data_IF_634017417683
#
_entry.id   IF_634017417683
#
_cell.length_a   1.000
_cell.length_b   1.000
_cell.length_c   1.000
_cell.angle_alpha   90.00
_cell.angle_beta   90.00
_cell.angle_gamma   90.00
#
_symmetry.space_group_name_H-M   'P 1'
#
loop_
_entity.id
_entity.type
_entity.pdbx_description
1 polymer ?
#
# COMPACT_ATOMS: atom_id res chain seq x y z
N UNK A 1 12.19 -23.63 7.82
CA UNK A 1 12.08 -21.96 7.47
C UNK A 1 12.71 -21.00 7.85
N UNK A 2 14.41 -20.91 8.46
CA UNK A 2 14.66 -19.94 8.36
C UNK A 2 16.14 -20.17 8.11
N UNK A 3 16.49 -20.02 6.47
CA UNK A 3 18.45 -20.18 6.41
C UNK A 3 18.62 -18.95 4.74
N UNK A 4 17.94 -17.92 4.54
CA UNK A 4 17.64 -17.72 3.56
C UNK A 4 17.81 -16.00 3.94
N UNK A 5 17.63 -15.82 5.16
CA UNK A 5 18.13 -13.89 5.83
C UNK A 5 19.47 -14.38 6.28
N UNK A 6 20.19 -15.24 6.82
CA UNK A 6 21.53 -14.96 6.99
C UNK A 6 22.54 -14.99 6.02
N UNK A 7 22.51 -15.11 5.05
CA UNK A 7 23.12 -15.31 3.59
C UNK A 7 22.95 -13.73 2.83
N UNK A 8 22.26 -12.81 3.69
CA UNK A 8 22.36 -11.99 2.76
C UNK A 8 23.01 -10.65 3.02
N UNK A 9 22.81 -10.50 4.59
CA UNK A 9 24.37 -9.47 5.49
C UNK A 9 25.38 -10.32 5.09
N UNK A 10 25.65 -11.74 5.43
CA UNK A 10 27.33 -11.53 5.02
C UNK A 10 28.14 -11.57 3.82
N UNK A 11 27.03 -11.37 2.73
CA UNK A 11 27.88 -11.11 1.29
C UNK A 11 27.88 -9.61 1.28
N UNK A 12 27.59 -8.95 2.05
CA UNK A 12 27.51 -7.31 2.23
C UNK A 12 28.33 -6.80 2.68
N UNK A 13 28.93 -7.44 4.41
CA UNK A 13 29.60 -7.40 5.15
C UNK A 13 30.89 -7.81 4.11
N UNK A 14 30.78 -9.11 3.68
CA UNK A 14 32.35 -9.54 2.97
C UNK A 14 32.84 -8.63 1.89
N UNK A 15 31.96 -7.87 1.02
CA UNK A 15 32.09 -7.04 0.00
C UNK A 15 32.81 -5.55 1.09
N UNK A 16 32.95 -5.86 1.81
CA UNK A 16 32.74 -4.29 2.57
C UNK A 16 33.99 -4.33 3.40
N UNK A 17 34.68 -5.57 4.16
CA UNK A 17 35.34 -5.76 5.11
C UNK A 17 36.89 -5.77 4.65
N UNK A 18 37.55 -6.44 3.62
CA UNK A 18 39.18 -6.12 3.10
C UNK A 18 39.35 -6.11 1.73
N UNK A 19 40.40 -5.64 1.34
CA UNK A 19 40.91 -5.51 -0.13
C UNK A 19 40.49 -5.44 -1.77
N UNK A 20 39.47 -4.57 -1.20
CA UNK A 20 38.96 -4.01 -2.18
C UNK A 20 40.11 -2.88 -3.04
N UNK A 21 41.30 -2.65 -3.02
CA UNK A 21 42.14 -1.95 -3.55
C UNK A 21 43.19 -2.88 -3.97
N UNK A 22 43.60 -4.24 -3.01
CA UNK A 22 44.56 -5.09 -3.80
C UNK A 22 43.84 -5.78 -4.96
N UNK A 23 42.20 -6.64 -5.00
CA UNK A 23 41.14 -6.83 -5.98
C UNK A 23 41.88 -6.05 -7.32
N UNK A 24 41.36 -4.37 -6.77
CA UNK A 24 41.72 -3.40 -8.35
C UNK A 24 42.85 -3.70 -8.88
N UNK A 25 44.29 -4.03 -7.67
CA UNK A 25 45.83 -3.41 -8.55
C UNK A 25 45.63 -5.05 -9.30
N UNK A 26 45.33 -6.03 -8.80
CA UNK A 26 45.52 -7.71 -9.30
C UNK A 26 44.67 -8.18 -10.91
N UNK A 27 43.54 -6.93 -11.16
CA UNK A 27 42.92 -7.21 -11.64
C UNK A 27 42.97 -6.25 -13.06
N UNK A 28 43.90 -5.21 -12.89
CA UNK A 28 44.14 -4.37 -13.36
C UNK A 28 45.44 -4.63 -14.50
N UNK A 29 46.16 -5.60 -13.29
CA UNK A 29 47.68 -6.23 -14.07
C UNK A 29 47.20 -7.39 -15.34
N UNK A 30 45.86 -8.19 -14.40
CA UNK A 30 45.39 -9.41 -15.30
C UNK A 30 44.85 -9.01 -16.57
N UNK A 31 44.07 -8.33 -16.35
CA UNK A 31 43.41 -7.47 -17.86
C UNK A 31 42.90 -6.13 -18.51
N UNK A 32 44.40 -5.33 -18.17
CA UNK A 32 44.30 -3.97 -18.64
C UNK A 32 42.95 -3.20 -18.09
N UNK A 33 43.68 -1.97 -17.81
CA UNK A 33 42.49 -1.03 -17.07
C UNK A 33 41.28 -0.39 -18.19
N UNK A 34 41.43 -0.86 -19.50
CA UNK A 34 39.84 -0.75 -20.31
C UNK A 34 38.96 -1.90 -19.92
N UNK A 35 39.05 -3.41 -19.75
CA UNK A 35 38.63 -4.15 -19.13
C UNK A 35 38.14 -4.54 -18.18
N UNK A 36 38.59 -3.92 -16.75
CA UNK A 36 38.21 -3.03 -15.40
C UNK A 36 37.16 -2.87 -15.49
N UNK A 37 37.51 -1.06 -16.10
CA UNK A 37 36.46 -0.26 -15.92
C UNK A 37 35.22 -0.47 -16.88
N UNK A 38 35.30 -1.70 -17.96
CA UNK A 38 33.90 -1.56 -18.42
C UNK A 38 33.03 -3.14 -17.62
N UNK A 39 33.88 -3.80 -16.94
CA UNK A 39 33.59 -4.72 -15.74
C UNK A 39 32.42 -4.27 -14.60
N UNK A 40 33.30 -3.05 -14.07
CA UNK A 40 33.05 -2.16 -12.99
C UNK A 40 31.80 -1.62 -13.51
N UNK A 41 31.95 -0.79 -14.71
CA UNK A 41 30.60 0.12 -14.99
C UNK A 41 29.27 -0.91 -15.40
N UNK A 42 29.37 -2.47 -16.05
CA UNK A 42 28.48 -3.01 -15.91
C UNK A 42 28.13 -3.42 -14.56
N UNK A 43 28.81 -3.84 -13.36
CA UNK A 43 28.56 -4.37 -12.12
C UNK A 43 28.06 -3.09 -11.48
N UNK A 44 27.98 -2.01 -11.97
CA UNK A 44 27.66 -0.86 -11.23
C UNK A 44 25.93 -0.35 -12.12
N UNK A 45 26.34 -0.68 -13.55
CA UNK A 45 24.45 -1.00 -14.14
C UNK A 45 23.77 -2.16 -13.48
N UNK A 46 24.03 -2.91 -13.29
CA UNK A 46 23.15 -3.86 -12.89
C UNK A 46 22.84 -3.58 -11.19
N UNK A 47 23.81 -3.62 -10.23
CA UNK A 47 23.18 -2.75 -9.18
C UNK A 47 22.40 -2.07 -9.15
N UNK A 48 22.65 -0.49 -9.90
CA UNK A 48 21.31 0.25 -10.20
C UNK A 48 20.33 -0.43 -10.42
N UNK A 49 20.16 -1.13 -11.73
CA UNK A 49 19.09 -1.73 -11.87
C UNK A 49 17.93 -2.45 -10.82
N UNK A 50 19.00 -3.46 -10.26
CA UNK A 50 18.59 -4.35 -9.13
C UNK A 50 18.08 -3.04 -8.00
N UNK A 51 18.91 -2.04 -8.02
CA UNK A 51 18.00 -0.65 -6.69
C UNK A 51 16.71 -0.04 -7.10
N UNK A 52 16.71 0.14 -8.93
CA UNK A 52 15.62 0.52 -9.23
C UNK A 52 14.68 -0.41 -9.29
N UNK A 53 14.45 -1.21 -9.70
CA UNK A 53 13.57 -2.51 -9.54
C UNK A 53 13.16 -2.87 -8.03
N UNK A 54 14.42 -2.96 -6.98
CA UNK A 54 13.60 -2.95 -5.37
C UNK A 54 12.75 -1.54 -5.28
N UNK A 55 13.41 -0.69 -5.99
CA UNK A 55 12.69 0.94 -5.21
C UNK A 55 11.32 0.89 -5.93
N UNK A 56 10.95 0.40 -6.92
CA UNK A 56 9.75 0.54 -7.94
C UNK A 56 8.61 -0.72 -7.19
N UNK A 57 8.22 -0.07 -5.85
CA UNK A 57 7.17 -0.78 -5.39
C UNK A 57 5.52 -0.12 -5.72
N UNK A 58 5.56 0.21 -6.69
CA UNK A 58 4.17 0.68 -7.03
C UNK A 58 3.37 -0.57 -7.31
N UNK A 59 2.27 -1.27 -6.76
CA UNK A 59 1.33 -2.27 -7.19
C UNK A 59 -0.51 -1.75 -7.16
N UNK A 60 -1.03 -2.61 -7.65
CA UNK A 60 -2.15 -2.37 -7.19
C UNK A 60 -2.87 -3.75 -6.66
N UNK A 61 -4.21 -3.62 -6.22
CA UNK A 61 -4.67 -4.65 -5.23
C UNK A 61 -6.50 -4.47 -5.31
N UNK A 62 -6.97 -4.95 -5.69
CA UNK A 62 -8.83 -4.85 -5.62
C UNK A 62 -9.20 -6.08 -4.86
N UNK A 63 -10.48 -5.20 -4.14
CA UNK A 63 -11.06 -5.64 -2.93
C UNK A 63 -12.80 -5.65 -3.32
N UNK A 64 -13.61 -6.51 -2.68
CA UNK A 64 -14.99 -6.13 -3.60
C UNK A 64 -15.55 -6.17 -1.42
N UNK A 65 -16.41 -5.23 -1.18
CA UNK A 65 -16.98 -5.58 0.10
C UNK A 65 -18.39 -4.79 -0.13
N UNK A 66 -19.42 -5.11 0.29
CA UNK A 66 -20.62 -4.65 0.65
C UNK A 66 -20.80 -3.67 2.93
N UNK A 67 -19.42 -4.12 3.36
CA UNK A 67 -19.54 -3.63 5.07
C UNK A 67 -18.42 -3.61 4.81
N UNK A 68 -17.74 -4.03 6.40
CA UNK A 68 -16.38 -3.96 6.61
C UNK A 68 -15.60 -4.93 5.87
N UNK A 69 -14.29 -4.64 5.72
CA UNK A 69 -12.93 -5.81 5.08
C UNK A 69 -11.85 -4.97 5.81
N UNK A 70 -10.62 -6.03 6.64
CA UNK A 70 -9.64 -5.18 6.64
C UNK A 70 -8.91 -5.87 5.55
N UNK A 71 -7.86 -4.66 4.48
CA UNK A 71 -7.18 -5.89 3.63
C UNK A 71 -5.87 -6.28 3.80
N UNK A 72 -5.58 -6.20 5.35
CA UNK A 72 -4.43 -6.96 5.31
C UNK A 72 -2.89 -6.04 4.63
N UNK A 73 -3.24 -4.67 3.77
CA UNK A 73 -2.26 -4.21 3.37
C UNK A 73 -1.68 -3.66 4.67
N UNK A 74 -0.63 -3.60 4.74
CA UNK A 74 0.14 -2.49 5.90
C UNK A 74 0.86 -1.13 5.30
N UNK A 75 0.56 0.40 5.19
CA UNK A 75 1.04 0.94 4.53
C UNK A 75 1.71 2.02 5.80
N UNK A 76 2.48 3.21 5.39
CA UNK A 76 3.36 3.56 6.28
C UNK A 76 3.08 5.35 5.76
N UNK A 77 3.98 6.28 6.63
CA UNK A 77 4.14 7.24 5.95
C UNK A 77 4.22 8.10 5.14
N UNK A 78 5.27 7.05 4.60
CA UNK A 78 5.93 6.90 3.31
C UNK A 78 5.36 6.62 1.88
N UNK A 79 4.31 5.94 1.89
CA UNK A 79 3.52 5.40 0.98
C UNK A 79 2.51 6.10 0.17
N UNK A 80 2.83 6.06 -1.12
CA UNK A 80 1.83 6.80 -1.60
C UNK A 80 0.16 6.18 -2.13
N UNK A 81 -1.05 6.19 -1.69
CA UNK A 81 -1.96 6.07 -2.08
C UNK A 81 -2.98 6.28 -2.78
N UNK A 82 -3.87 5.50 -4.36
CA UNK A 82 -4.50 6.39 -4.78
C UNK A 82 -5.60 5.19 -4.80
N UNK A 83 -6.93 5.32 -3.89
CA UNK A 83 -7.94 4.61 -4.18
C UNK A 83 -9.35 4.66 -5.15
N UNK A 84 -9.68 3.99 -5.79
CA UNK A 84 -10.92 4.21 -6.88
C UNK A 84 -12.41 3.17 -6.88
N UNK A 85 -13.01 3.48 -6.50
CA UNK A 85 -13.91 2.65 -6.27
C UNK A 85 -15.35 2.60 -7.16
N UNK A 86 -16.21 1.85 -7.62
CA UNK A 86 -16.99 1.37 -8.38
C UNK A 86 -17.97 0.20 -7.80
N UNK A 87 -18.63 0.05 -8.58
CA UNK A 87 -19.96 -0.45 -8.46
C UNK A 87 -21.18 -0.21 -7.47
N UNK A 88 -21.91 -0.90 -6.65
CA UNK A 88 -23.53 -0.79 -6.62
C UNK A 88 -23.93 -1.47 -4.95
N UNK A 89 -24.68 -1.24 -4.30
CA UNK A 89 -25.20 -1.32 -3.12
C UNK A 89 -26.33 -1.70 -3.02
N UNK A 90 -27.44 -2.28 -2.87
CA UNK A 90 -28.53 -2.08 -2.25
C UNK A 90 -28.56 -2.95 -0.94
N UNK A 91 -28.96 -1.56 0.03
CA UNK A 91 -28.87 -1.61 1.48
C UNK A 91 -30.57 -1.91 2.45
N UNK A 92 -30.78 -3.14 1.93
CA UNK A 92 -31.94 -3.44 2.36
C UNK A 92 -32.83 -3.38 1.68
N UNK A 93 -34.08 -3.92 1.68
CA UNK A 93 -35.23 -3.34 0.89
C UNK A 93 -35.95 -2.25 0.52
N UNK A 94 -35.86 -0.93 2.11
CA UNK A 94 -36.41 0.04 1.80
C UNK A 94 -35.63 1.26 1.41
N UNK A 95 -34.29 1.03 1.95
CA UNK A 95 -33.17 1.90 1.43
C UNK A 95 -33.01 2.55 -0.08
N UNK A 96 -33.05 0.89 -0.64
CA UNK A 96 -32.92 1.28 -2.14
C UNK A 96 -31.52 1.09 -2.93
N UNK A 97 -30.37 1.55 -3.66
CA UNK A 97 -29.29 1.42 -4.35
C UNK A 97 -28.79 2.40 -4.22
N UNK A 98 -27.53 2.28 -3.38
CA UNK A 98 -26.44 3.19 -3.68
C UNK A 98 -24.75 2.92 -4.37
N UNK A 99 -24.15 4.40 -4.74
CA UNK A 99 -22.89 4.22 -4.62
C UNK A 99 -22.12 4.09 -4.10
N UNK A 100 -20.69 4.05 -4.27
CA UNK A 100 -19.77 4.37 -3.41
C UNK A 100 -19.84 6.08 -2.38
N UNK A 101 -20.65 7.14 -2.95
CA UNK A 101 -20.47 8.17 -2.69
C UNK A 101 -21.79 7.83 -1.65
N UNK A 102 -22.59 7.11 -1.33
CA UNK A 102 -23.62 6.53 -0.45
C UNK A 102 -25.52 7.16 -0.70
N UNK A 103 -25.87 7.11 -0.22
CA UNK A 103 -27.42 7.78 -0.42
C UNK A 103 -27.95 8.65 0.53
N UNK A 104 -28.83 9.44 0.46
CA UNK A 104 -29.91 10.12 1.40
C UNK A 104 -30.62 9.67 2.26
N UNK A 105 -30.73 9.34 3.26
CA UNK A 105 -31.68 8.62 4.35
C UNK A 105 -31.44 8.70 5.74
N UNK A 106 -32.10 8.29 6.38
CA UNK A 106 -32.38 8.70 8.15
C UNK A 106 -30.87 8.45 8.40
N UNK A 107 -30.35 8.65 8.85
CA UNK A 107 -28.80 8.78 9.72
C UNK A 107 -29.17 7.75 11.22
N UNK A 108 -29.99 7.15 11.24
CA UNK A 108 -29.73 6.26 12.14
C UNK A 108 -29.78 5.41 11.74
N UNK A 109 -29.35 4.83 10.83
CA UNK A 109 -28.76 3.51 9.93
C UNK A 109 -27.53 3.32 9.63
N UNK A 110 -26.82 4.57 10.18
CA UNK A 110 -25.11 4.97 10.08
C UNK A 110 -24.64 4.42 11.29
N UNK A 111 -22.77 4.34 11.22
CA UNK A 111 -22.03 4.48 12.10
C UNK A 111 -21.55 5.84 12.02
N UNK A 112 -21.18 6.54 11.57
CA UNK A 112 -21.32 7.95 11.26
C UNK A 112 -22.16 8.88 10.42
N UNK A 113 -22.97 9.32 11.19
CA UNK A 113 -24.80 9.79 11.04
C UNK A 113 -24.33 11.40 10.54
N UNK A 114 -23.18 12.18 10.46
CA UNK A 114 -22.59 13.03 9.40
C UNK A 114 -22.45 12.61 8.07
N UNK A 115 -22.38 11.34 7.91
CA UNK A 115 -22.09 11.01 6.21
C UNK A 115 -23.17 10.22 6.07
N UNK A 116 -23.40 10.31 4.84
CA UNK A 116 -24.27 9.55 3.50
C UNK A 116 -24.76 7.98 4.27
N UNK A 117 -25.61 7.25 4.40
CA UNK A 117 -25.82 6.06 4.48
C UNK A 117 -25.19 5.27 3.48
N UNK A 118 -24.28 4.29 3.52
CA UNK A 118 -24.00 3.11 2.66
C UNK A 118 -22.23 4.26 1.70
N UNK A 119 -22.36 4.89 2.26
CA UNK A 119 -21.07 5.90 2.01
C UNK A 119 -19.76 4.72 2.23
N UNK A 120 -18.80 4.48 0.90
CA UNK A 120 -17.07 4.37 1.16
C UNK A 120 -16.77 4.80 2.25
N UNK A 121 -16.17 4.50 2.81
CA UNK A 121 -15.41 4.94 3.99
C UNK A 121 -13.77 4.26 4.37
N UNK A 122 -12.71 4.74 4.63
CA UNK A 122 -11.86 4.20 4.40
C UNK A 122 -10.67 4.32 5.60
N UNK A 123 -9.86 3.59 6.75
CA UNK A 123 -8.96 4.12 7.70
C UNK A 123 -7.85 2.95 7.54
N UNK A 124 -6.76 3.99 8.69
CA UNK A 124 -5.53 3.07 8.81
C UNK A 124 -5.61 2.85 9.61
N UNK A 125 -5.77 1.36 10.17
CA UNK A 125 -6.00 0.75 11.50
C UNK A 125 -4.35 1.13 12.23
N UNK A 126 -4.08 1.92 12.94
CA UNK A 126 -3.08 1.87 13.75
C UNK A 126 -2.98 0.97 15.57
N UNK A 127 -2.13 0.59 16.46
CA UNK A 127 -2.23 -0.21 17.08
C UNK A 127 -2.98 0.87 18.53
N UNK A 128 -3.98 0.54 18.98
CA UNK A 128 -5.02 1.31 19.98
C UNK A 128 -6.12 2.07 19.83
N UNK A 129 -6.20 1.98 19.02
CA UNK A 129 -7.15 2.66 17.90
C UNK A 129 -8.43 1.99 18.50
N UNK A 130 -9.56 2.76 18.55
CA UNK A 130 -11.31 1.88 18.56
C UNK A 130 -11.37 1.68 17.15
N UNK A 131 -13.06 1.06 17.29
CA UNK A 131 -13.70 0.88 16.45
C UNK A 131 -14.26 1.67 15.34
N UNK A 132 -13.95 3.03 15.62
CA UNK A 132 -15.08 4.35 15.03
C UNK A 132 -13.76 5.07 14.65
N UNK A 133 -12.82 4.76 15.42
CA UNK A 133 -11.97 5.83 15.20
C UNK A 133 -10.90 6.38 13.98
N UNK A 134 -10.72 7.45 13.14
CA UNK A 134 -9.68 7.33 11.59
C UNK A 134 -10.80 6.82 10.46
N UNK A 135 -11.97 6.78 10.96
CA UNK A 135 -12.56 6.72 9.51
C UNK A 135 -12.51 7.77 8.51
N UNK A 136 -12.29 7.77 7.45
CA UNK A 136 -12.56 8.85 6.42
C UNK A 136 -13.53 8.68 5.54
N UNK A 137 -14.36 9.47 4.74
CA UNK A 137 -15.52 9.28 3.89
C UNK A 137 -14.24 9.47 2.01
N UNK A 138 -14.19 8.27 1.57
CA UNK A 138 -13.57 8.30 0.40
C UNK A 138 -14.40 8.28 -0.74
N UNK A 139 -15.44 7.43 -0.43
CA UNK A 139 -16.69 8.05 -2.30
C UNK A 139 -16.08 7.18 -3.31
N UNK A 140 -15.93 7.66 -4.62
CA UNK A 140 -16.01 7.15 -5.60
C UNK A 140 -14.01 7.13 -5.63
N UNK A 141 -13.94 7.97 -4.98
CA UNK A 141 -12.05 8.52 -5.53
C UNK A 141 -11.88 8.52 -4.15
N UNK A 142 -10.32 8.67 -4.20
CA UNK A 142 -9.60 9.30 -3.22
C UNK A 142 -8.14 9.41 -3.50
N UNK A 143 -7.36 10.21 -3.82
CA UNK A 143 -5.44 10.45 -4.18
C UNK A 143 -5.30 11.40 -3.26
N UNK A 144 -4.40 11.23 -2.61
CA UNK A 144 -3.55 11.67 -1.74
C UNK A 144 -2.91 12.98 -1.16
N UNK A 145 -4.45 14.07 -1.68
CA UNK A 145 -4.15 15.62 -1.55
C UNK A 145 -4.88 15.79 -0.23
N UNK A 146 -5.48 14.97 0.58
CA UNK A 146 -6.04 14.92 2.14
C UNK A 146 -4.67 14.64 2.54
N UNK A 147 -3.85 14.74 3.18
CA UNK A 147 -2.64 14.42 3.92
C UNK A 147 -3.14 13.94 5.10
N UNK A 148 -3.56 12.51 4.91
CA UNK A 148 -3.64 11.29 6.35
C UNK A 148 -1.80 11.70 6.71
N UNK A 149 -1.45 12.04 7.86
CA UNK A 149 0.10 12.34 8.71
C UNK A 149 -0.08 10.79 9.22
N UNK A 150 -0.06 9.76 8.59
CA UNK A 150 0.06 8.45 9.61
C UNK A 150 1.27 8.38 10.76
N UNK A 151 1.04 8.72 11.87
CA UNK A 151 2.16 8.74 13.34
C UNK A 151 2.67 7.27 13.02
N UNK A 152 2.73 6.53 12.51
CA UNK A 152 3.28 5.29 12.51
C UNK A 152 2.54 4.07 11.22
N UNK A 153 2.96 3.06 10.94
CA UNK A 153 2.66 2.15 10.04
C UNK A 153 1.52 1.49 10.83
N UNK A 154 0.16 1.37 9.58
CA UNK A 154 -1.16 0.71 10.33
C UNK A 154 -1.47 0.24 8.87
N UNK A 155 -2.99 -0.55 8.90
CA UNK A 155 -3.63 -1.73 7.91
C UNK A 155 -4.51 -1.04 7.15
N UNK A 156 -4.58 -1.15 6.40
CA UNK A 156 -5.85 -0.53 5.55
C UNK A 156 -7.15 -1.13 5.64
N UNK A 157 -8.06 -0.42 5.97
CA UNK A 157 -9.27 -0.85 6.05
C UNK A 157 -10.05 -0.03 5.46
N UNK A 158 -11.44 -1.01 4.85
CA UNK A 158 -12.44 -0.19 3.88
C UNK A 158 -13.80 -0.66 5.22
N UNK A 159 -15.06 0.24 5.13
CA UNK A 159 -16.18 0.10 5.54
C UNK A 159 -17.22 0.82 4.56
N UNK A 160 -18.43 -0.05 4.70
CA UNK A 160 -19.66 0.80 3.83
C UNK A 160 -20.34 1.42 5.05
N UNK A 161 -20.76 2.60 5.41
CA UNK A 161 -21.41 3.06 6.63
C UNK A 161 -22.66 2.79 6.41
N UNK A 162 -22.90 1.95 6.99
CA UNK A 162 -24.14 1.31 7.20
C UNK A 162 -24.38 0.56 8.50
N UNK A 163 -24.77 0.76 9.67
CA UNK A 163 -24.69 -0.26 10.75
C UNK A 163 -25.47 -1.56 10.97
N UNK A 164 -26.30 -1.55 9.96
CA UNK A 164 -27.23 -3.36 9.43
C UNK A 164 -26.80 -3.80 8.38
N UNK A 165 -25.38 -4.42 8.19
CA UNK A 165 -25.08 -4.76 6.87
C UNK A 165 -25.32 -6.04 6.78
N UNK A 166 -25.78 -6.56 7.44
CA UNK A 166 -26.09 -7.89 7.03
C UNK A 166 -27.92 -8.43 6.03
N UNK A 167 -28.22 -6.97 5.70
CA UNK A 167 -28.72 -7.10 4.47
C UNK A 167 -28.25 -6.42 3.19
N UNK A 168 -26.88 -5.87 3.23
CA UNK A 168 -26.74 -5.59 1.52
C UNK A 168 -26.47 -6.69 0.77
N UNK A 169 -26.83 -6.66 -0.67
CA UNK A 169 -26.82 -7.36 -1.77
C UNK A 169 -26.01 -6.07 -2.11
N UNK A 170 -25.12 -7.20 -3.19
CA UNK A 170 -24.02 -6.61 -4.28
C UNK A 170 -22.48 -6.26 -3.63
N UNK A 171 -21.84 -5.57 -4.66
CA UNK A 171 -20.65 -5.14 -3.29
C UNK A 171 -19.80 -3.65 -4.15
N UNK A 172 -19.56 -2.97 -3.71
CA UNK A 172 -18.54 -2.31 -3.87
C UNK A 172 -17.01 -2.65 -4.75
N UNK A 173 -16.61 -2.41 -5.94
CA UNK A 173 -14.86 -2.93 -6.55
C UNK A 173 -14.18 -1.98 -6.39
N UNK A 174 -12.95 -1.86 -5.30
CA UNK A 174 -12.10 -0.64 -4.68
C UNK A 174 -11.13 -1.50 -5.35
N UNK A 175 -10.26 -0.74 -5.89
CA UNK A 175 -8.68 -0.70 -6.64
C UNK A 175 -8.02 0.16 -5.96
N UNK A 176 -7.15 -0.35 -5.41
CA UNK A 176 -6.04 0.51 -4.41
C UNK A 176 -4.58 0.31 -5.15
N UNK A 177 -4.06 1.54 -5.81
CA UNK A 177 -2.62 1.32 -5.60
C UNK A 177 -1.98 2.10 -4.90
N UNK A 178 -0.85 1.35 -4.62
CA UNK A 178 0.23 2.05 -3.60
C UNK A 178 1.47 2.27 -3.98
N UNK A 179 2.10 3.51 -3.61
CA UNK A 179 3.85 3.33 -4.18
C UNK A 179 4.28 3.78 -3.36
N UNK A 180 5.06 2.68 -3.09
CA UNK A 180 6.47 2.76 -1.79
C UNK A 180 7.37 3.29 -2.22
N UNK A 181 7.74 4.13 -3.45
CA UNK A 181 8.83 4.31 -4.04
C UNK A 181 9.22 5.50 -2.53
N UNK A 182 10.72 5.29 -2.87
CA UNK A 182 11.24 6.04 -1.42
C UNK A 182 11.84 7.64 -2.82
N UNK A 183 11.29 8.95 -1.98
CA UNK A 183 11.87 10.13 -2.52
C UNK A 183 13.24 10.31 -2.02
#
# INVERSE_FOLDING_TARGET
MSRMCESRISVLDTLCQTDSALIYYKAVDEFGNSNYDAAQSNQLSYIRGVYEWLNTLTFTRVFQTNSYISTGISVTSSDRIKIEASGSVRFGMFAGLGTPNGIIINPVYNYFPDVPHGFLMARFRQRGMGDLDGWHPIGVGWDELREVKLPSQGILEFLVNDNQPGNNLGAFRIEVTIDSSKK
#
